data_IF_583460791655
#
_entry.id   IF_583460791655
#
_cell.length_a   1.000
_cell.length_b   1.000
_cell.length_c   1.000
_cell.angle_alpha   90.00
_cell.angle_beta   90.00
_cell.angle_gamma   90.00
#
_symmetry.space_group_name_H-M   'P 1'
#
loop_
_entity.id
_entity.type
_entity.pdbx_description
1 polymer ?
#
# COMPACT_ATOMS: atom_id res chain seq x y z
N UNK A 1 3.41 -26.40 -18.33
CA UNK A 1 4.70 -26.38 -17.70
C UNK A 1 4.34 -26.08 -16.33
N UNK A 2 4.09 -26.56 -15.38
CA UNK A 2 3.85 -25.70 -14.16
C UNK A 2 4.86 -24.85 -13.80
N UNK A 3 5.03 -23.70 -13.98
CA UNK A 3 5.83 -22.82 -13.49
C UNK A 3 5.79 -22.24 -12.31
N UNK A 4 6.28 -23.36 -11.18
CA UNK A 4 6.45 -22.92 -9.82
C UNK A 4 7.83 -21.66 -9.93
N UNK A 5 7.70 -20.51 -9.34
CA UNK A 5 8.77 -19.72 -8.75
C UNK A 5 9.76 -20.44 -8.54
N UNK A 6 11.39 -19.99 -8.93
CA UNK A 6 12.34 -20.99 -8.66
C UNK A 6 13.03 -19.94 -7.53
N UNK A 7 12.08 -19.17 -6.21
CA UNK A 7 12.73 -18.93 -5.43
C UNK A 7 12.24 -19.22 -4.17
N UNK A 8 13.19 -19.81 -3.55
CA UNK A 8 12.60 -20.77 -2.01
C UNK A 8 12.10 -19.70 -1.20
N UNK A 9 11.28 -20.18 0.06
CA UNK A 9 11.00 -19.26 1.01
C UNK A 9 11.96 -18.18 1.64
N UNK A 10 13.43 -18.81 1.75
CA UNK A 10 14.17 -18.15 2.65
C UNK A 10 14.57 -16.91 1.88
N UNK A 11 14.46 -16.97 0.40
CA UNK A 11 14.74 -16.01 -0.31
C UNK A 11 13.50 -14.88 -0.29
N UNK A 12 12.33 -15.12 0.04
CA UNK A 12 11.48 -14.92 -0.48
C UNK A 12 11.22 -13.57 1.30
N UNK A 13 11.69 -14.24 2.13
CA UNK A 13 11.97 -13.53 3.41
C UNK A 13 12.94 -12.51 3.28
N UNK A 14 13.61 -12.80 2.90
CA UNK A 14 14.84 -11.77 2.70
C UNK A 14 14.56 -10.54 1.71
N UNK A 15 14.13 -10.61 0.86
CA UNK A 15 13.59 -10.08 -0.09
C UNK A 15 12.41 -9.35 0.91
N UNK A 16 11.21 -9.56 1.80
CA UNK A 16 10.43 -9.00 2.26
C UNK A 16 11.41 -7.85 3.63
N UNK A 17 12.11 -8.59 4.07
CA UNK A 17 13.18 -8.25 4.98
C UNK A 17 13.90 -7.06 4.43
N UNK A 18 13.94 -7.03 3.45
CA UNK A 18 14.74 -6.23 2.73
C UNK A 18 13.95 -4.61 1.71
N UNK A 19 12.78 -4.91 1.43
CA UNK A 19 11.62 -4.28 1.02
C UNK A 19 11.07 -3.43 2.11
N UNK A 20 10.71 -3.89 3.64
CA UNK A 20 10.55 -3.10 4.50
C UNK A 20 12.10 -2.73 5.26
N UNK A 21 12.83 -2.86 5.31
CA UNK A 21 14.07 -1.96 5.78
C UNK A 21 14.15 -1.47 4.65
N UNK A 22 14.12 -0.72 3.41
CA UNK A 22 13.83 -0.02 2.59
C UNK A 22 12.92 1.33 2.62
N UNK A 23 11.51 0.39 3.27
CA UNK A 23 10.36 1.34 3.63
C UNK A 23 10.94 2.46 4.90
N UNK A 24 11.39 1.45 5.50
CA UNK A 24 12.00 2.18 7.20
C UNK A 24 12.80 3.22 6.86
N UNK A 25 13.94 3.39 5.39
CA UNK A 25 14.77 3.88 5.68
C UNK A 25 14.72 5.24 4.76
N UNK A 26 13.71 5.29 3.28
CA UNK A 26 13.19 5.90 2.46
C UNK A 26 12.11 7.06 3.49
N UNK A 27 11.56 6.64 4.79
CA UNK A 27 10.00 7.14 5.20
C UNK A 27 10.74 7.86 6.35
N UNK A 28 12.07 7.79 7.04
CA UNK A 28 13.07 8.46 7.98
C UNK A 28 12.68 9.31 8.35
N UNK A 29 12.10 10.20 9.45
CA UNK A 29 12.12 9.38 10.88
C UNK A 29 10.51 9.10 11.01
N UNK A 30 10.26 8.70 10.01
CA UNK A 30 8.39 8.18 10.39
C UNK A 30 8.46 7.18 11.31
N UNK A 31 9.62 6.17 11.23
CA UNK A 31 9.44 4.86 12.00
C UNK A 31 9.50 5.49 13.74
N UNK A 32 10.18 6.54 14.04
CA UNK A 32 9.86 6.85 15.29
C UNK A 32 8.46 7.59 15.77
N UNK A 33 7.59 8.03 14.46
CA UNK A 33 6.27 9.06 14.82
C UNK A 33 4.97 8.07 14.03
N UNK A 34 5.12 6.23 14.04
CA UNK A 34 4.28 5.93 12.95
C UNK A 34 2.80 6.13 13.45
N UNK A 35 2.69 6.64 14.80
CA UNK A 35 1.29 6.60 15.21
C UNK A 35 0.77 8.12 15.25
N UNK A 36 1.73 8.75 14.99
CA UNK A 36 1.08 10.82 15.44
C UNK A 36 1.82 10.99 13.78
N UNK A 37 2.31 10.84 12.95
CA UNK A 37 3.06 10.98 11.40
C UNK A 37 2.79 10.20 9.90
N UNK A 38 2.70 10.26 8.93
CA UNK A 38 2.48 10.08 8.02
C UNK A 38 3.88 10.85 6.57
N UNK A 39 3.97 9.72 5.78
CA UNK A 39 4.46 10.80 4.76
C UNK A 39 3.49 11.48 3.82
N UNK A 40 3.82 12.78 3.83
CA UNK A 40 3.40 14.14 3.16
C UNK A 40 4.38 15.12 3.08
N UNK A 41 3.79 15.59 1.98
CA UNK A 41 4.63 16.99 1.48
C UNK A 41 3.52 17.66 2.39
N UNK A 42 4.18 19.17 2.77
CA UNK A 42 3.23 20.22 3.27
C UNK A 42 2.29 20.74 2.48
N UNK A 43 0.72 20.86 2.74
CA UNK A 43 -0.42 21.17 2.12
C UNK A 43 -0.56 20.05 0.77
N UNK A 44 -0.39 18.86 0.89
CA UNK A 44 -0.67 18.42 -0.17
C UNK A 44 -1.67 17.17 0.41
N UNK A 45 -2.11 16.34 -1.34
CA UNK A 45 -3.37 15.27 -0.69
C UNK A 45 -2.97 14.32 0.17
N UNK A 46 -2.07 14.06 0.50
CA UNK A 46 -2.37 12.93 1.43
C UNK A 46 -2.84 13.23 2.79
N UNK A 47 -3.23 14.24 2.98
CA UNK A 47 -4.38 14.87 4.43
C UNK A 47 -5.52 14.12 4.18
N UNK A 48 -6.13 13.89 2.56
CA UNK A 48 -7.37 13.37 2.27
C UNK A 48 -7.44 11.74 2.53
N UNK A 49 -6.43 10.72 2.53
CA UNK A 49 -6.56 9.71 2.58
C UNK A 49 -6.29 9.67 3.98
N UNK A 50 -5.94 10.36 5.27
CA UNK A 50 -6.07 10.24 6.71
C UNK A 50 -7.35 10.32 6.51
N UNK A 51 -8.14 11.52 5.85
CA UNK A 51 -9.21 11.52 6.58
C UNK A 51 -10.50 10.64 6.00
N UNK A 52 -10.20 10.22 4.66
CA UNK A 52 -10.77 8.80 4.03
C UNK A 52 -10.81 7.94 4.98
N UNK A 53 -9.24 7.04 5.58
CA UNK A 53 -9.23 6.03 6.71
C UNK A 53 -10.01 6.55 7.59
N UNK A 54 -10.12 7.39 8.44
CA UNK A 54 -10.90 7.80 9.71
C UNK A 54 -12.93 8.17 9.14
N UNK A 55 -13.23 8.38 7.94
CA UNK A 55 -14.60 8.79 7.60
C UNK A 55 -14.92 7.29 7.11
N UNK A 56 -13.91 6.39 6.34
CA UNK A 56 -14.09 5.30 6.46
C UNK A 56 -15.07 3.96 7.71
N UNK A 57 -14.37 4.62 9.03
CA UNK A 57 -14.06 3.75 10.13
C UNK A 57 -15.02 4.09 10.63
N UNK A 58 -15.48 5.84 10.87
CA UNK A 58 -16.81 6.38 11.41
C UNK A 58 -17.94 6.11 10.64
N UNK A 59 -17.80 5.57 9.35
CA UNK A 59 -19.42 5.36 8.84
C UNK A 59 -19.64 4.01 8.90
N UNK A 60 -19.28 2.76 8.95
CA UNK A 60 -19.09 1.59 9.27
C UNK A 60 -19.52 1.79 10.72
N UNK A 61 -19.10 2.03 11.54
CA UNK A 61 -19.52 2.21 12.89
C UNK A 61 -20.25 2.43 13.17
N UNK A 62 -20.94 3.55 12.74
CA UNK A 62 -22.68 4.35 12.70
C UNK A 62 -23.41 3.78 12.14
N UNK A 63 -23.27 2.18 11.20
CA UNK A 63 -23.99 1.37 10.36
C UNK A 63 -24.34 2.06 9.30
N UNK A 64 -23.71 3.20 9.18
CA UNK A 64 -23.69 3.97 7.99
C UNK A 64 -23.16 3.55 6.32
N UNK A 65 -23.22 3.65 5.25
CA UNK A 65 -22.84 3.49 3.57
C UNK A 65 -21.23 4.12 4.12
N UNK A 66 -19.97 3.64 3.84
CA UNK A 66 -18.68 4.24 4.24
C UNK A 66 -18.47 5.31 2.60
N UNK A 67 -19.79 4.76 1.82
CA UNK A 67 -19.21 5.46 -0.02
C UNK A 67 -19.91 6.74 0.55
N UNK A 68 -20.37 7.33 1.50
CA UNK A 68 -21.40 8.39 1.21
C UNK A 68 -20.76 9.12 2.19
N UNK A 69 -21.01 11.09 2.30
CA UNK A 69 -20.49 11.29 3.28
C UNK A 69 -21.69 12.76 3.51
N UNK A 70 -22.08 13.11 4.64
CA UNK A 70 -22.48 14.46 4.97
C UNK A 70 -21.74 15.61 4.96
N UNK A 71 -19.95 15.40 5.30
CA UNK A 71 -19.19 16.25 5.67
C UNK A 71 -18.64 17.06 4.57
N UNK A 72 -19.26 16.64 3.16
CA UNK A 72 -18.46 16.91 2.16
C UNK A 72 -19.56 17.67 1.58
N UNK A 73 -20.14 19.18 1.02
CA UNK A 73 -21.05 19.65 0.64
C UNK A 73 -22.38 19.78 1.15
N UNK A 74 -21.91 20.16 2.51
CA UNK A 74 -23.01 19.75 3.45
C UNK A 74 -24.46 21.03 2.50
N UNK A 75 -25.84 20.84 2.63
CA UNK A 75 -26.10 19.73 3.59
C UNK A 75 -26.71 18.69 2.73
N UNK A 76 -26.14 18.94 0.98
CA UNK A 76 -26.69 17.85 1.26
C UNK A 76 -25.27 16.37 0.59
N UNK A 77 -24.50 16.49 0.77
CA UNK A 77 -23.56 15.62 1.33
C UNK A 77 -22.95 14.87 -0.35
N UNK A 78 -22.05 14.42 0.03
CA UNK A 78 -21.07 13.74 -1.89
C UNK A 78 -21.11 12.11 -1.90
N UNK A 79 -20.95 11.76 -2.85
CA UNK A 79 -20.64 10.07 -3.24
C UNK A 79 -19.32 10.29 -2.89
N UNK A 80 -18.69 9.15 -2.32
CA UNK A 80 -17.17 8.80 -2.76
C UNK A 80 -16.88 8.15 -3.61
N UNK A 81 -17.47 7.28 -4.59
CA UNK A 81 -17.33 6.50 -5.52
C UNK A 81 -16.51 7.12 -6.26
N UNK A 82 -16.52 8.38 -6.80
CA UNK A 82 -15.66 8.35 -7.61
C UNK A 82 -14.68 9.48 -7.29
N UNK A 83 -14.49 9.39 -5.92
CA UNK A 83 -13.63 9.81 -5.39
C UNK A 83 -12.06 9.06 -5.29
N UNK A 84 -10.90 9.84 -5.07
CA UNK A 84 -9.26 9.05 -4.38
C UNK A 84 -9.72 8.35 -3.40
N UNK A 85 -10.74 7.11 -2.97
CA UNK A 85 -10.91 6.60 -1.89
C UNK A 85 -10.25 5.88 -1.62
N UNK A 86 -9.66 5.32 -0.90
CA UNK A 86 -9.18 4.04 -0.57
C UNK A 86 -9.59 3.12 0.53
N UNK A 87 -10.73 2.11 -0.03
CA UNK A 87 -11.67 1.52 1.03
C UNK A 87 -10.98 0.30 2.02
N UNK A 88 -9.45 -0.29 1.25
CA UNK A 88 -8.56 -1.04 2.10
C UNK A 88 -8.12 -0.48 3.15
N UNK A 89 -7.53 0.56 2.99
CA UNK A 89 -6.86 1.51 4.29
C UNK A 89 -7.95 1.33 5.60
N UNK A 90 -9.29 1.86 5.08
CA UNK A 90 -10.19 2.31 6.19
C UNK A 90 -10.55 0.95 6.51
N UNK A 91 -10.58 0.03 5.69
CA UNK A 91 -10.64 -1.49 6.50
C UNK A 91 -9.64 -1.80 7.61
N UNK A 92 -7.99 -1.37 7.08
CA UNK A 92 -7.41 -1.83 8.13
C UNK A 92 -7.44 -0.90 9.59
N UNK A 93 -8.31 0.46 8.86
CA UNK A 93 -8.39 1.40 10.16
C UNK A 93 -9.52 1.05 11.03
N UNK A 94 -10.24 -0.33 10.80
CA UNK A 94 -11.75 -0.70 11.41
C UNK A 94 -10.92 -1.36 12.56
N UNK A 95 -9.86 -2.11 11.97
CA UNK A 95 -9.46 -3.22 13.32
C UNK A 95 -8.24 -2.23 13.70
N UNK A 96 -7.26 -1.45 13.26
CA UNK A 96 -6.33 -0.52 14.32
C UNK A 96 -7.09 0.64 15.11
N UNK A 97 -8.28 1.24 14.50
CA UNK A 97 -9.02 2.52 15.32
C UNK A 97 -8.04 3.66 15.24
N UNK A 98 -7.21 3.68 14.29
CA UNK A 98 -5.94 4.50 14.37
C UNK A 98 -5.30 5.00 12.93
N UNK A 99 -5.83 5.83 12.41
CA UNK A 99 -5.80 6.31 10.56
C UNK A 99 -4.43 6.44 10.53
N UNK A 100 -3.41 6.97 11.23
CA UNK A 100 -2.11 7.28 10.88
C UNK A 100 -1.43 6.03 11.10
N UNK A 101 -1.60 4.76 11.91
CA UNK A 101 -1.31 3.81 11.64
C UNK A 101 -1.81 2.43 10.46
N UNK A 102 -2.79 2.83 10.39
CA UNK A 102 -3.60 2.47 9.21
C UNK A 102 -3.05 2.78 8.10
N UNK A 103 -2.66 4.02 7.69
CA UNK A 103 -1.79 4.14 6.73
C UNK A 103 -0.39 4.18 6.45
N UNK A 104 0.52 4.01 7.43
CA UNK A 104 1.84 3.27 7.60
C UNK A 104 1.92 2.12 7.39
N UNK A 105 1.05 1.29 8.25
CA UNK A 105 0.85 -0.40 7.57
C UNK A 105 0.61 -0.57 6.42
N UNK A 106 -1.03 -0.12 6.14
CA UNK A 106 -1.52 -0.26 4.70
C UNK A 106 -0.23 -0.31 3.29
N UNK A 107 0.65 0.89 3.55
CA UNK A 107 1.71 1.45 2.79
C UNK A 107 2.84 0.57 2.68
N UNK A 108 3.42 0.39 3.88
CA UNK A 108 4.58 -0.79 4.20
C UNK A 108 4.07 -2.47 4.12
N UNK A 109 3.14 -2.96 4.17
CA UNK A 109 2.32 -3.75 3.50
C UNK A 109 2.36 -3.80 2.18
N UNK A 110 1.85 -2.81 1.24
CA UNK A 110 1.49 -2.32 0.22
C UNK A 110 3.23 -2.77 -0.96
N UNK A 111 3.92 -2.04 -0.25
CA UNK A 111 5.36 -1.92 -0.79
C UNK A 111 6.29 -3.47 -0.57
N UNK A 112 6.00 -3.80 0.55
CA UNK A 112 6.75 -5.34 0.64
C UNK A 112 6.00 -6.36 -0.20
N UNK A 113 4.83 -6.31 0.06
CA UNK A 113 3.57 -7.40 -1.38
C UNK A 113 4.05 -7.44 -2.22
N UNK A 114 4.18 -5.84 -3.16
CA UNK A 114 4.79 -5.55 -4.35
C UNK A 114 6.04 -6.40 -4.64
N UNK A 115 7.18 -5.72 -3.51
CA UNK A 115 8.35 -6.36 -3.84
C UNK A 115 8.56 -7.67 -4.14
N UNK A 116 8.13 -8.65 -3.17
CA UNK A 116 8.12 -9.71 -2.93
C UNK A 116 7.18 -10.27 -3.75
N UNK A 117 5.91 -10.08 -4.47
CA UNK A 117 5.32 -10.28 -5.41
C UNK A 117 5.58 -10.56 -6.95
N UNK A 118 6.54 -9.26 -7.18
CA UNK A 118 7.70 -9.04 -8.16
C UNK A 118 8.90 -9.89 -8.41
N UNK A 119 9.44 -10.07 -7.38
CA UNK A 119 10.74 -11.13 -7.07
C UNK A 119 9.98 -12.48 -7.75
N UNK A 120 8.81 -12.89 -6.59
CA UNK A 120 8.21 -14.00 -6.53
C UNK A 120 7.70 -14.34 -7.82
N UNK A 121 7.13 -13.30 -8.82
CA UNK A 121 6.58 -13.79 -10.40
C UNK A 121 7.99 -13.89 -11.32
N UNK A 122 8.98 -12.74 -10.94
CA UNK A 122 10.61 -13.02 -11.65
C UNK A 122 10.63 -14.37 -11.63
N UNK A 123 10.66 -15.36 -10.70
CA UNK A 123 11.50 -16.39 -10.36
C UNK A 123 10.79 -17.79 -11.31
N UNK A 124 9.68 -16.85 -12.17
CA UNK A 124 9.20 -18.21 -13.44
C UNK A 124 10.10 -18.18 -14.42
N UNK A 125 11.43 -17.03 -14.39
CA UNK A 125 12.10 -16.91 -15.95
C UNK A 125 13.47 -16.72 -15.54
N UNK A 126 13.96 -15.97 -14.12
CA UNK A 126 15.04 -15.62 -13.77
C UNK A 126 15.20 -16.85 -12.71
N UNK A 127 16.49 -17.85 -13.04
CA UNK A 127 16.97 -18.78 -11.90
C UNK A 127 17.75 -17.86 -10.64
N UNK A 128 18.57 -16.98 -11.09
CA UNK A 128 19.39 -16.14 -9.84
C UNK A 128 18.59 -15.41 -8.90
N UNK A 129 18.31 -15.52 -7.49
CA UNK A 129 17.47 -14.90 -6.39
C UNK A 129 17.92 -13.59 -5.89
N UNK A 130 18.88 -13.24 -6.18
CA UNK A 130 19.38 -11.53 -6.72
C UNK A 130 18.26 -10.89 -7.36
N UNK A 131 18.78 -11.56 -8.76
CA UNK A 131 18.00 -10.98 -9.89
C UNK A 131 16.90 -10.45 -9.58
N UNK A 132 16.19 -11.74 -9.21
CA UNK A 132 14.61 -11.44 -8.88
C UNK A 132 14.66 -10.48 -8.02
N UNK A 133 14.97 -10.94 -6.96
CA UNK A 133 14.57 -9.27 -5.53
C UNK A 133 15.28 -8.14 -6.00
N UNK A 134 15.71 -7.65 -7.55
CA UNK A 134 15.93 -6.41 -8.14
C UNK A 134 15.20 -6.62 -8.72
N UNK A 135 14.17 -7.15 -9.70
CA UNK A 135 13.05 -7.00 -10.20
C UNK A 135 11.85 -6.28 -9.55
N UNK A 136 11.73 -7.12 -7.96
CA UNK A 136 10.88 -6.64 -7.42
C UNK A 136 11.23 -5.44 -6.41
N UNK A 137 12.22 -5.16 -6.50
CA UNK A 137 12.62 -3.46 -5.78
C UNK A 137 12.32 -2.66 -6.58
N UNK A 138 12.70 -2.82 -8.43
CA UNK A 138 11.99 -2.31 -9.38
C UNK A 138 10.82 -1.68 -9.12
N UNK A 139 10.14 -2.86 -8.94
CA UNK A 139 8.74 -2.62 -9.17
C UNK A 139 8.23 -2.21 -8.13
N UNK A 140 9.05 -2.29 -6.23
CA UNK A 140 7.88 -1.75 -5.64
C UNK A 140 8.50 -0.28 -5.60
N UNK A 141 9.73 0.12 -5.26
CA UNK A 141 10.23 1.33 -5.11
C UNK A 141 10.20 2.34 -7.02
N UNK A 142 9.86 1.71 -7.87
CA UNK A 142 9.70 2.59 -9.04
C UNK A 142 9.89 4.20 -8.87
N UNK A 143 10.37 4.86 -9.73
CA UNK A 143 10.72 6.19 -9.52
C UNK A 143 9.19 6.91 -9.52
N UNK A 144 8.14 6.46 -10.12
CA UNK A 144 6.70 6.53 -10.10
C UNK A 144 6.21 6.56 -8.68
N UNK A 145 6.57 5.45 -8.19
CA UNK A 145 5.55 5.44 -6.36
C UNK A 145 6.42 5.90 -5.87
N UNK A 146 7.70 6.42 -5.92
CA UNK A 146 8.98 7.44 -4.68
C UNK A 146 8.28 8.71 -5.11
N UNK A 147 7.64 9.11 -6.12
CA UNK A 147 7.09 10.65 -6.33
C UNK A 147 6.04 10.82 -6.19
N UNK A 148 5.26 9.83 -6.39
CA UNK A 148 3.94 10.52 -5.29
C UNK A 148 3.71 10.05 -4.26
N UNK A 149 4.45 9.27 -3.83
CA UNK A 149 4.33 8.84 -2.40
C UNK A 149 4.17 9.91 -1.22
N UNK A 150 4.96 11.19 -1.27
CA UNK A 150 4.11 12.20 -0.27
C UNK A 150 2.66 12.40 -0.68
N UNK A 151 1.87 11.82 -1.85
CA UNK A 151 0.32 12.31 -2.03
C UNK A 151 -0.45 11.87 -2.60
N UNK A 152 0.11 10.67 -3.54
CA UNK A 152 -1.08 10.14 -4.20
C UNK A 152 -0.88 8.30 -4.08
N UNK A 153 -1.77 8.33 -2.40
CA UNK A 153 -1.75 7.14 -1.88
C UNK A 153 -2.54 5.57 -2.82
N UNK A 154 -3.62 6.01 -3.39
CA UNK A 154 -4.15 5.34 -4.69
C UNK A 154 -3.25 4.70 -5.14
N UNK A 155 -2.00 5.20 -5.78
CA UNK A 155 -1.12 4.48 -6.66
C UNK A 155 0.06 3.82 -6.10
N UNK A 156 0.05 3.96 -4.48
CA UNK A 156 0.83 3.23 -4.03
C UNK A 156 0.33 1.85 -3.46
N UNK A 157 -0.97 1.35 -3.95
CA UNK A 157 -1.89 0.62 -3.59
C UNK A 157 -1.16 -0.47 -4.44
N UNK A 158 -0.19 -1.09 -4.63
CA UNK A 158 -0.05 -2.10 -5.55
C UNK A 158 0.52 -3.69 -5.72
N UNK A 159 0.09 -3.97 -4.68
CA UNK A 159 0.46 -5.13 -4.19
C UNK A 159 -0.58 -6.38 -4.68
N UNK A 160 -1.67 -6.21 -5.50
CA UNK A 160 -2.07 -7.27 -6.06
C UNK A 160 -1.23 -7.46 -7.34
N UNK A 161 -0.51 -6.61 -8.16
CA UNK A 161 -0.28 -6.07 -9.44
C UNK A 161 0.25 -7.85 -9.60
N UNK A 162 1.35 -8.22 -8.89
CA UNK A 162 2.27 -9.07 -9.24
C UNK A 162 1.35 -10.70 -9.10
N UNK A 163 0.53 -10.59 -7.84
CA UNK A 163 -0.09 -11.54 -7.52
C UNK A 163 -1.83 -12.54 -9.04
N UNK A 164 -2.44 -11.25 -9.21
CA UNK A 164 -2.98 -11.19 -10.67
C UNK A 164 -2.32 -11.52 -11.61
N UNK A 165 -1.26 -11.17 -12.10
CA UNK A 165 -0.37 -11.30 -13.25
C UNK A 165 0.02 -12.62 -12.86
N UNK A 166 0.43 -12.88 -11.58
CA UNK A 166 0.96 -14.39 -11.41
C UNK A 166 -0.21 -15.67 -11.92
N UNK A 167 -1.42 -15.07 -11.62
CA UNK A 167 -2.44 -16.52 -11.63
C UNK A 167 -3.37 -16.17 -13.05
N UNK A 168 -3.31 -15.23 -13.82
CA UNK A 168 -3.66 -14.88 -15.19
C UNK A 168 -2.36 -15.93 -16.00
N UNK A 169 -1.47 -15.45 -15.19
CA UNK A 169 -0.24 -16.70 -16.50
C UNK A 169 -0.09 -18.32 -15.93
N UNK A 170 -0.73 -18.68 -14.95
CA UNK A 170 -0.70 -20.33 -14.36
C UNK A 170 -1.28 -20.84 -15.18
#
# INVERSE_FOLDING_TARGET
>A
MAAYSTLSGRWLLAAALLYAGLFAYYTWPLTGQWSTAFTSSPGADANLYLWNAWNFQRQVAAGHDPMRTPLLLYPQGSSLWMHTYTPVLGVLNLALRQPYQAMNWGLLLSFVASGVGGAWLAGRWVRQPLLCILVGFAFAYTPMKLAHWPEHYNLLLTATVPFFVAAYLA
#
